data_IF_791716849719
#
_entry.id   IF_791716849719
#
_cell.length_a   1.000
_cell.length_b   1.000
_cell.length_c   1.000
_cell.angle_alpha   90.00
_cell.angle_beta   90.00
_cell.angle_gamma   90.00
#
_symmetry.space_group_name_H-M   'P 1'
#
loop_
_entity.id
_entity.type
_entity.pdbx_description
1 polymer ?
#
# COMPACT_ATOMS: atom_id res chain seq x y z
N UNK A 1 -2.89 -5.84 22.16
CA UNK A 1 -2.06 -4.90 21.53
C UNK A 1 -2.32 -5.23 20.62
N UNK A 2 -3.16 -4.54 19.53
CA UNK A 2 -4.02 -4.49 17.94
C UNK A 2 -2.78 -4.83 17.14
N UNK A 3 -2.91 -5.45 16.46
CA UNK A 3 -2.00 -5.48 15.21
C UNK A 3 -2.69 -4.37 13.88
N UNK A 4 -1.81 -3.57 13.63
CA UNK A 4 -3.12 -2.83 12.77
C UNK A 4 -2.18 -3.30 11.16
N UNK A 5 -3.28 -4.05 10.56
CA UNK A 5 -2.60 -4.35 9.70
C UNK A 5 -3.42 -2.85 8.76
N UNK A 6 -2.15 -2.18 8.08
CA UNK A 6 -2.53 -0.73 7.67
C UNK A 6 -2.20 -1.44 6.05
N UNK A 7 -2.79 -2.13 5.81
CA UNK A 7 -2.77 -2.50 4.08
C UNK A 7 -2.81 -1.24 2.93
N UNK A 8 -1.68 -0.75 2.88
CA UNK A 8 -1.75 0.38 1.67
C UNK A 8 -1.70 -0.61 0.20
N UNK A 9 -2.53 -0.30 -0.10
CA UNK A 9 -2.44 -1.27 -1.73
C UNK A 9 -2.19 -0.39 -2.79
N UNK A 10 -0.84 0.46 -3.15
CA UNK A 10 -1.20 1.39 -3.98
C UNK A 10 -2.02 1.27 -5.49
N UNK A 11 -2.48 1.87 -6.00
CA UNK A 11 -3.36 1.49 -6.95
C UNK A 11 -2.75 1.33 -8.23
N UNK A 12 -2.27 0.05 -8.66
CA UNK A 12 -1.71 -0.05 -9.83
C UNK A 12 -2.90 -0.51 -10.61
N UNK A 13 -3.24 0.15 -11.70
CA UNK A 13 -3.63 -0.17 -12.91
C UNK A 13 -2.61 -0.66 -13.82
N UNK A 14 -2.97 -1.38 -13.86
CA UNK A 14 -1.98 -3.11 -14.18
C UNK A 14 -3.27 -4.16 -15.21
N UNK A 15 -3.58 -3.29 -15.82
CA UNK A 15 -4.80 -3.65 -17.34
C UNK A 15 -3.76 -2.62 -18.43
N UNK A 16 -3.73 -3.08 -19.26
CA UNK A 16 -2.20 -2.40 -20.38
C UNK A 16 -2.62 -1.07 -20.66
N UNK A 17 -1.77 -0.03 -21.19
CA UNK A 17 -2.40 1.29 -20.92
C UNK A 17 -2.90 1.70 -22.31
N UNK A 18 -3.96 1.69 -22.21
CA UNK A 18 -5.20 2.06 -22.82
C UNK A 18 -5.49 3.53 -22.53
N UNK A 19 -5.22 4.44 -23.23
CA UNK A 19 -5.90 5.56 -22.85
C UNK A 19 -7.34 6.16 -22.49
N UNK A 20 -7.76 6.67 -21.38
CA UNK A 20 -8.99 6.88 -21.44
C UNK A 20 -10.35 7.55 -22.61
N UNK A 21 -8.75 8.11 -23.72
CA UNK A 21 -9.26 9.26 -24.53
C UNK A 21 -9.58 7.68 -25.80
N UNK A 22 -9.70 6.46 -25.42
CA UNK A 22 -9.98 4.91 -26.47
C UNK A 22 -11.40 4.21 -26.33
N UNK A 23 -11.84 4.52 -25.20
CA UNK A 23 -12.89 3.86 -24.43
C UNK A 23 -14.17 4.83 -24.32
N UNK A 24 -15.39 4.12 -24.09
CA UNK A 24 -16.62 4.34 -24.55
C UNK A 24 -16.67 4.67 -23.14
N UNK A 25 -17.77 5.66 -22.53
CA UNK A 25 -18.24 5.63 -21.40
C UNK A 25 -18.35 4.24 -20.55
N UNK A 26 -19.70 3.69 -21.38
CA UNK A 26 -19.88 2.29 -20.60
C UNK A 26 -18.13 1.47 -20.03
N UNK A 27 -16.86 1.28 -21.15
CA UNK A 27 -15.98 0.55 -20.98
C UNK A 27 -15.71 0.99 -19.97
N UNK A 28 -15.59 2.61 -19.29
CA UNK A 28 -14.70 2.60 -17.97
C UNK A 28 -15.41 3.11 -17.36
N UNK A 29 -16.89 2.97 -17.34
CA UNK A 29 -17.95 2.00 -16.11
C UNK A 29 -17.32 0.88 -15.63
N UNK A 30 -17.25 0.35 -16.68
CA UNK A 30 -17.27 -1.31 -16.50
C UNK A 30 -15.86 -1.93 -15.94
N UNK A 31 -14.73 -0.90 -16.35
CA UNK A 31 -13.42 -1.13 -16.11
C UNK A 31 -13.24 -0.45 -14.41
N UNK A 32 -13.50 0.52 -14.40
CA UNK A 32 -13.30 0.98 -12.82
C UNK A 32 -14.38 -0.16 -12.01
N UNK A 33 -15.18 -0.31 -12.04
CA UNK A 33 -16.22 -1.30 -11.64
C UNK A 33 -15.24 -2.81 -11.10
N UNK A 34 -14.49 -3.11 -12.12
CA UNK A 34 -13.48 -4.38 -12.37
C UNK A 34 -12.70 -4.13 -11.05
N UNK A 35 -11.86 -3.16 -11.44
CA UNK A 35 -10.92 -2.81 -10.09
C UNK A 35 -11.34 -2.41 -9.09
N UNK A 36 -12.15 -1.83 -9.05
CA UNK A 36 -12.97 -1.67 -7.02
C UNK A 36 -13.37 -2.74 -7.14
N UNK A 37 -14.07 -4.12 -7.30
CA UNK A 37 -14.06 -5.28 -7.55
C UNK A 37 -12.63 -6.53 -7.09
N UNK A 38 -11.66 -5.99 -7.77
CA UNK A 38 -10.89 -6.80 -7.62
C UNK A 38 -9.68 -6.20 -6.03
N UNK A 39 -10.17 -5.07 -6.26
CA UNK A 39 -9.53 -4.53 -5.16
C UNK A 39 -10.14 -4.47 -3.44
N UNK A 40 -11.26 -4.74 -3.27
CA UNK A 40 -12.23 -5.19 -2.62
C UNK A 40 -11.73 -6.30 -2.10
N UNK A 41 -11.72 -7.16 -3.19
CA UNK A 41 -11.72 -8.67 -3.13
C UNK A 41 -10.56 -9.32 -2.50
N UNK A 42 -9.92 -8.46 -2.76
CA UNK A 42 -8.16 -9.03 -2.35
C UNK A 42 -8.31 -8.07 -0.49
N UNK A 43 -8.87 -7.30 -0.54
CA UNK A 43 -8.97 -6.30 1.42
C UNK A 43 -9.29 -7.93 1.95
N UNK A 44 -11.04 -7.80 1.29
CA UNK A 44 -11.59 -8.65 2.75
C UNK A 44 -10.96 -9.90 2.63
N UNK A 45 -9.94 -11.38 1.64
CA UNK A 45 -9.38 -11.83 2.07
C UNK A 45 -8.34 -11.58 3.22
N UNK A 46 -7.50 -10.56 3.27
CA UNK A 46 -6.68 -10.35 4.68
C UNK A 46 -8.07 -9.94 6.05
N UNK A 47 -8.85 -9.51 5.65
CA UNK A 47 -9.61 -9.43 6.84
C UNK A 47 -10.01 -10.34 7.39
N UNK A 48 -10.83 -11.12 6.56
CA UNK A 48 -11.08 -12.10 6.96
C UNK A 48 -10.00 -13.20 7.63
N UNK A 49 -8.59 -13.29 7.29
CA UNK A 49 -7.46 -13.77 7.73
C UNK A 49 -7.01 -13.63 9.47
N UNK A 50 -7.50 -12.05 9.59
CA UNK A 50 -6.86 -11.52 10.76
C UNK A 50 -8.26 -11.93 11.57
N UNK A 51 -8.96 -11.79 10.96
CA UNK A 51 -10.58 -12.34 12.06
C UNK A 51 -10.83 -13.24 12.59
N UNK A 52 -10.32 -14.27 11.79
CA UNK A 52 -10.33 -15.81 11.63
C UNK A 52 -8.77 -15.86 12.99
N UNK A 53 -7.84 -14.91 12.71
CA UNK A 53 -7.19 -15.15 14.05
C UNK A 53 -7.62 -14.47 15.40
N UNK A 54 -8.59 -13.70 15.25
CA UNK A 54 -8.93 -12.66 16.64
C UNK A 54 -8.19 -11.70 16.64
N UNK A 55 -7.54 -11.37 15.47
CA UNK A 55 -6.80 -9.75 15.31
C UNK A 55 -8.37 -8.61 15.26
N UNK A 56 -8.21 -7.62 15.73
CA UNK A 56 -8.84 -6.00 15.92
C UNK A 56 -8.60 -5.87 14.32
N UNK A 57 -9.30 -5.50 13.13
CA UNK A 57 -9.25 -4.96 12.25
C UNK A 57 -10.13 -3.45 11.68
N UNK A 58 -9.16 -2.61 11.82
CA UNK A 58 -9.52 -1.46 10.87
C UNK A 58 -8.78 -1.05 9.56
N UNK A 59 -10.06 -0.58 8.84
CA UNK A 59 -9.16 0.12 7.30
C UNK A 59 -9.79 0.90 6.74
N UNK A 60 -9.03 1.90 6.81
CA UNK A 60 -8.77 3.16 6.26
C UNK A 60 -8.66 3.50 4.42
N UNK A 61 -9.50 4.04 4.15
CA UNK A 61 -9.45 3.96 2.39
C UNK A 61 -9.00 5.99 2.69
N UNK A 62 -7.83 6.17 2.01
CA UNK A 62 -7.33 7.60 1.37
C UNK A 62 -7.63 7.82 0.15
N UNK A 63 -7.92 9.02 0.35
CA UNK A 63 -7.68 9.63 -1.41
C UNK A 63 -6.30 10.60 -1.24
N UNK A 64 -5.23 10.36 -1.19
CA UNK A 64 -4.13 11.28 -1.68
C UNK A 64 -3.50 11.29 -3.20
N UNK A 65 -2.83 12.50 -3.40
CA UNK A 65 -1.81 13.02 -4.51
C UNK A 65 -0.51 12.62 -3.97
N UNK A 66 -0.37 11.98 -3.02
CA UNK A 66 1.21 11.90 -2.20
C UNK A 66 0.70 10.66 -0.90
N UNK A 67 0.97 9.25 -2.01
CA UNK A 67 0.37 8.06 -0.77
C UNK A 67 1.79 8.37 0.32
N UNK A 68 3.18 8.78 0.43
CA UNK A 68 4.18 8.51 1.48
C UNK A 68 3.43 9.39 2.51
N UNK A 69 3.14 10.90 2.13
CA UNK A 69 2.81 11.49 2.93
C UNK A 69 1.60 11.39 3.71
N UNK A 70 0.36 10.91 2.87
CA UNK A 70 -0.79 10.21 3.62
C UNK A 70 -0.54 9.38 4.75
N UNK A 71 0.75 8.22 4.38
CA UNK A 71 1.15 7.94 5.55
C UNK A 71 1.63 8.02 6.18
N UNK A 72 2.55 9.25 6.21
CA UNK A 72 3.19 9.53 7.58
C UNK A 72 2.33 10.40 8.52
N UNK A 73 1.30 11.21 7.66
CA UNK A 73 0.44 11.96 9.05
C UNK A 73 -0.72 11.01 9.26
N UNK A 74 -0.89 9.75 8.92
CA UNK A 74 -1.63 8.83 9.58
C UNK A 74 -1.00 8.07 10.42
N UNK A 75 0.33 7.79 10.49
CA UNK A 75 0.85 7.34 11.38
C UNK A 75 0.67 7.62 12.85
N UNK A 76 0.85 8.98 13.37
CA UNK A 76 0.28 9.75 14.54
C UNK A 76 -1.26 9.65 14.93
N UNK A 77 -1.68 9.71 14.07
CA UNK A 77 -3.05 10.15 13.88
C UNK A 77 -4.24 8.54 14.35
N UNK A 78 -3.29 7.60 13.88
CA UNK A 78 -4.26 6.37 14.61
C UNK A 78 -2.83 5.24 15.74
N UNK A 79 -1.81 6.04 15.70
CA UNK A 79 -1.02 5.90 16.66
C UNK A 79 -0.46 4.67 16.23
N UNK A 80 0.05 4.24 15.23
CA UNK A 80 0.44 2.86 14.34
C UNK A 80 2.12 3.06 14.75
N UNK A 81 2.13 1.91 15.50
CA UNK A 81 3.75 1.36 16.12
C UNK A 81 4.86 0.51 14.77
N UNK A 82 3.64 -0.31 14.22
CA UNK A 82 4.39 -1.03 13.36
C UNK A 82 3.82 -1.26 11.81
N UNK A 83 4.36 -0.63 11.19
CA UNK A 83 4.05 -0.59 9.51
C UNK A 83 4.69 -1.31 8.88
N UNK A 84 3.94 -2.81 8.00
CA UNK A 84 4.62 -3.32 7.16
C UNK A 84 4.08 -2.53 5.65
N UNK A 85 5.10 -2.29 4.88
CA UNK A 85 4.86 -2.25 3.66
C UNK A 85 5.59 -2.77 2.85
N UNK A 86 4.68 -3.58 1.31
CA UNK A 86 5.03 -4.33 0.27
C UNK A 86 5.69 -3.40 -0.82
N UNK A 87 7.07 -3.60 -0.96
CA UNK A 87 7.67 -3.04 -2.44
C UNK A 87 7.37 -3.93 -3.31
N UNK A 88 7.40 -3.24 -4.56
CA UNK A 88 7.24 -4.04 -5.97
C UNK A 88 8.79 -4.18 -6.84
N UNK A 89 9.67 -3.22 -6.41
CA UNK A 89 11.27 -3.46 -7.14
C UNK A 89 12.09 -3.53 -5.91
N UNK A 90 13.14 -3.89 -5.86
CA UNK A 90 14.26 -4.37 -4.95
C UNK A 90 15.05 -2.38 -4.84
N UNK A 91 15.37 -2.42 -4.01
CA UNK A 91 16.19 -1.09 -3.46
C UNK A 91 17.93 -1.28 -4.49
N UNK A 92 17.80 -2.07 -4.94
CA UNK A 92 19.27 -2.74 -5.70
C UNK A 92 18.84 -2.64 -7.23
N UNK A 93 18.10 -1.96 -7.60
CA UNK A 93 17.63 -1.91 -9.11
C UNK A 93 18.16 -0.28 -9.17
N UNK A 94 18.44 0.37 -8.63
CA UNK A 94 18.55 2.20 -8.61
C UNK A 94 20.04 2.36 -9.05
N UNK A 95 20.94 1.71 -10.12
CA UNK A 95 21.83 1.83 -11.13
C UNK A 95 21.50 2.92 -11.78
N UNK A 96 20.32 3.76 -11.97
CA UNK A 96 19.93 4.93 -12.85
C UNK A 96 19.12 5.86 -12.32
N UNK A 97 18.37 5.74 -10.84
CA UNK A 97 17.54 6.59 -10.66
C UNK A 97 18.15 7.51 -9.18
N UNK A 98 18.07 8.56 -9.27
CA UNK A 98 18.26 9.15 -8.06
C UNK A 98 17.13 9.41 -7.35
N UNK A 99 16.52 8.68 -6.51
CA UNK A 99 15.21 8.84 -5.57
C UNK A 99 15.03 7.41 -4.96
N UNK A 100 14.56 8.07 -3.47
CA UNK A 100 14.64 7.05 -2.55
C UNK A 100 12.88 6.55 -2.86
N UNK A 101 12.78 5.10 -2.90
CA UNK A 101 11.70 4.22 -3.11
C UNK A 101 10.34 4.98 -2.05
N UNK A 102 9.56 5.03 -2.30
CA UNK A 102 8.24 5.51 -1.39
C UNK A 102 8.38 4.63 0.10
N UNK A 103 8.81 3.02 -0.13
CA UNK A 103 8.93 2.48 1.27
C UNK A 103 9.89 3.24 1.91
N UNK A 104 10.98 2.74 1.55
CA UNK A 104 12.55 3.97 2.16
C UNK A 104 12.26 5.44 2.94
N UNK A 105 11.15 6.21 1.82
CA UNK A 105 11.44 7.47 2.04
C UNK A 105 9.94 7.64 3.78
N UNK A 106 9.24 6.55 3.40
CA UNK A 106 8.35 6.33 4.88
C UNK A 106 9.43 5.36 5.63
N UNK A 107 10.00 4.72 5.95
CA UNK A 107 10.80 4.35 6.55
C UNK A 107 11.85 5.14 7.20
N UNK A 108 12.06 6.58 6.47
CA UNK A 108 13.34 7.30 7.22
C UNK A 108 12.83 8.12 8.01
N UNK A 109 11.24 8.59 7.13
CA UNK A 109 10.50 9.65 7.95
C UNK A 109 9.58 9.52 9.00
N UNK A 110 9.34 8.23 8.90
CA UNK A 110 8.60 7.72 10.47
C UNK A 110 8.82 8.22 11.38
N UNK A 111 8.18 8.41 12.52
CA UNK A 111 8.71 8.92 13.77
C UNK A 111 9.09 7.62 14.31
N UNK A 112 10.11 7.91 15.58
CA UNK A 112 10.76 7.29 16.15
C UNK A 112 10.57 5.82 16.69
N UNK A 113 9.22 6.24 17.57
CA UNK A 113 8.40 4.95 17.88
C UNK A 113 7.57 4.03 17.04
N UNK A 114 7.55 4.42 15.43
CA UNK A 114 7.36 3.44 14.43
C UNK A 114 7.83 2.56 13.83
N UNK A 115 8.04 1.49 13.94
CA UNK A 115 8.87 0.07 13.23
C UNK A 115 8.25 0.31 11.91
N UNK A 116 8.85 0.72 10.96
CA UNK A 116 8.68 0.25 9.64
C UNK A 116 9.35 -0.99 8.66
N UNK A 117 8.71 -1.69 8.45
CA UNK A 117 9.07 -2.97 8.02
C UNK A 117 9.02 -3.41 6.04
N UNK A 118 9.88 -3.11 5.13
CA UNK A 118 9.94 -3.36 4.16
C UNK A 118 9.87 -4.75 3.78
N UNK A 119 8.96 -4.84 2.95
CA UNK A 119 8.75 -6.72 2.61
C UNK A 119 8.77 -6.81 0.87
N UNK A 120 9.74 -7.61 0.53
CA UNK A 120 9.62 -7.75 -1.18
C UNK A 120 9.89 -8.85 -1.48
N UNK A 121 9.06 -9.12 -2.47
CA UNK A 121 8.41 -10.91 -2.88
C UNK A 121 9.07 -11.72 -1.52
N UNK A 122 7.75 -11.49 -0.59
CA UNK A 122 7.60 -12.15 0.58
C UNK A 122 8.16 -12.36 2.07
N UNK A 123 9.67 -11.32 1.15
CA UNK A 123 10.91 -11.42 2.24
C UNK A 123 11.08 -10.20 2.94
N UNK A 124 11.19 -10.26 4.02
CA UNK A 124 11.84 -8.63 4.57
C UNK A 124 12.91 -8.11 4.26
N UNK A 125 12.84 -6.95 3.56
CA UNK A 125 14.12 -6.12 3.41
C UNK A 125 15.09 -5.91 4.47
N UNK A 126 16.13 -6.43 5.15
CA UNK A 126 17.01 -5.90 6.08
C UNK A 126 18.24 -4.92 5.67
N UNK A 127 17.34 -3.39 5.47
CA UNK A 127 18.29 -2.29 5.52
C UNK A 127 19.51 -2.39 6.47
N UNK A 128 20.65 -2.90 5.55
CA UNK A 128 21.78 -2.80 6.18
C UNK A 128 22.51 -1.14 6.90
#
# INVERSE_FOLDING_TARGET
MGTFCVNFCPLISMVGRLSRSQLTQEQVRFYVKEENNRRKNILQKYIQLCTDTKVTVDTVLLESNSTSKAILDLIPVLNITYLVMGIKRPPASRGLIKGTGMGEFVQKKAPDYCEVTIVYDGKKLTVG
#
